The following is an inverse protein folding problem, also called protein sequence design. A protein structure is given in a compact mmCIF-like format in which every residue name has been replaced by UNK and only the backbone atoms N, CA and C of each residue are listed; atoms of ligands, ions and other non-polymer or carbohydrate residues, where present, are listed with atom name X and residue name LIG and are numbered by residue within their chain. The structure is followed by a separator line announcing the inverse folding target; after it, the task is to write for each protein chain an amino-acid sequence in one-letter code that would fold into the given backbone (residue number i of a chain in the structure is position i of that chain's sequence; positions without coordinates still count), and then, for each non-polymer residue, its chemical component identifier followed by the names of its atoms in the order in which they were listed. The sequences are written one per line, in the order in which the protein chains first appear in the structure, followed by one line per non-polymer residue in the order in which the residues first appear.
data_IF_102234281160
#
_entry.id   IF_102234281160
#
_cell.length_a   1.000
_cell.length_b   1.000
_cell.length_c   1.000
_cell.angle_alpha   90.00
_cell.angle_beta   90.00
_cell.angle_gamma   90.00
#
_symmetry.space_group_name_H-M   'P 1'
#
loop_
_entity.id
_entity.type
_entity.pdbx_description
1 polymer ?
#
# COMPACT_ATOMS: atom_id res chain seq x y z
N UNK A 1 -20.63 -63.69 -32.87
CA UNK A 1 -21.47 -63.01 -31.57
C UNK A 1 -20.56 -62.56 -30.48
N UNK A 2 -19.87 -61.80 -30.51
CA UNK A 2 -19.53 -61.16 -29.23
C UNK A 2 -20.32 -60.59 -28.32
N UNK A 3 -20.45 -61.28 -27.09
CA UNK A 3 -21.71 -60.57 -25.96
C UNK A 3 -20.77 -59.74 -25.61
N UNK A 4 -20.75 -58.61 -25.49
CA UNK A 4 -20.27 -57.48 -25.15
C UNK A 4 -20.91 -57.14 -23.30
N UNK A 5 -20.46 -57.28 -22.06
CA UNK A 5 -21.15 -57.80 -21.09
C UNK A 5 -21.49 -56.03 -20.66
N UNK A 6 -22.81 -55.77 -21.20
CA UNK A 6 -23.43 -54.53 -20.12
C UNK A 6 -22.91 -53.92 -18.95
N UNK A 7 -22.09 -53.17 -18.62
CA UNK A 7 -21.54 -52.66 -17.37
C UNK A 7 -22.81 -52.98 -16.64
N UNK A 8 -23.13 -53.72 -15.34
CA UNK A 8 -23.85 -53.58 -14.30
C UNK A 8 -23.85 -52.00 -13.58
N UNK A 9 -25.28 -51.29 -13.20
CA UNK A 9 -25.08 -50.15 -12.90
C UNK A 9 -24.67 -50.60 -11.57
N UNK A 10 -23.99 -49.58 -10.67
CA UNK A 10 -23.04 -49.72 -9.51
C UNK A 10 -23.63 -47.93 -8.97
N UNK A 11 -24.30 -48.36 -7.82
CA UNK A 11 -25.12 -47.08 -7.02
C UNK A 11 -24.03 -46.73 -5.79
N UNK A 12 -23.49 -45.42 -5.71
CA UNK A 12 -22.56 -45.30 -4.58
C UNK A 12 -22.83 -44.11 -3.88
N UNK A 13 -23.10 -43.89 -2.81
CA UNK A 13 -22.53 -42.61 -1.72
C UNK A 13 -22.01 -42.96 -0.86
N UNK A 14 -20.29 -41.82 -1.04
CA UNK A 14 -19.54 -42.13 -0.14
C UNK A 14 -19.38 -40.63 0.71
N UNK A 15 -19.08 -40.47 2.02
CA UNK A 15 -18.52 -39.74 2.62
C UNK A 15 -17.10 -39.48 3.12
N UNK A 16 -16.24 -38.79 2.25
CA UNK A 16 -14.55 -38.98 2.90
C UNK A 16 -14.18 -38.34 3.75
N UNK A 17 -13.68 -38.69 4.60
CA UNK A 17 -12.76 -37.39 5.82
C UNK A 17 -11.48 -38.38 5.79
N UNK A 18 -10.68 -36.96 5.35
CA UNK A 18 -9.09 -37.13 5.25
C UNK A 18 -8.12 -36.32 6.25
N UNK A 19 -8.01 -36.76 7.52
CA UNK A 19 -6.74 -35.35 8.14
C UNK A 19 -5.60 -35.76 8.14
N UNK A 20 -4.89 -34.83 7.98
CA UNK A 20 -3.24 -34.91 7.91
C UNK A 20 -2.88 -34.15 9.37
N UNK A 21 -2.18 -35.41 9.92
CA UNK A 21 -1.74 -35.18 11.51
C UNK A 21 -0.39 -34.17 11.56
N UNK A 22 -0.90 -33.06 11.75
CA UNK A 22 0.16 -32.05 12.09
C UNK A 22 1.26 -32.20 13.27
N UNK A 23 1.99 -33.57 13.31
CA UNK A 23 3.11 -33.44 14.09
C UNK A 23 4.04 -32.67 13.88
N UNK A 24 4.84 -32.38 12.58
CA UNK A 24 5.91 -31.42 12.51
C UNK A 24 5.25 -29.88 12.70
N UNK A 25 4.37 -29.36 12.78
CA UNK A 25 3.63 -28.53 12.82
C UNK A 25 3.58 -27.34 11.36
N UNK A 26 3.59 -28.14 10.29
CA UNK A 26 3.30 -27.62 8.63
C UNK A 26 1.90 -26.65 9.12
N UNK A 27 0.97 -27.93 9.25
CA UNK A 27 0.22 -26.82 9.10
C UNK A 27 -0.21 -25.19 10.08
N UNK A 28 0.24 -25.35 10.86
CA UNK A 28 0.81 -24.55 12.25
C UNK A 28 1.72 -23.16 11.98
N UNK A 29 2.27 -23.61 11.10
CA UNK A 29 3.57 -22.60 10.67
C UNK A 29 2.75 -21.95 9.30
N UNK A 30 2.11 -22.92 8.11
CA UNK A 30 1.47 -21.72 7.57
C UNK A 30 0.10 -20.88 7.61
N UNK A 31 -0.87 -21.29 8.69
CA UNK A 31 -1.58 -20.39 9.71
C UNK A 31 -0.76 -19.67 9.61
N UNK A 32 0.91 -19.25 10.67
CA UNK A 32 0.42 -18.46 11.12
C UNK A 32 1.74 -17.37 10.30
N UNK A 33 2.10 -17.87 9.22
CA UNK A 33 2.32 -17.22 7.77
C UNK A 33 1.30 -16.20 7.31
N UNK A 34 -0.18 -17.46 7.02
CA UNK A 34 -1.37 -16.58 6.58
C UNK A 34 -1.78 -15.65 7.86
N UNK A 35 -1.55 -15.62 8.97
CA UNK A 35 -2.20 -14.13 10.23
C UNK A 35 -0.94 -13.00 10.13
N UNK A 36 0.35 -13.62 9.69
CA UNK A 36 1.40 -12.65 9.14
C UNK A 36 1.27 -11.93 8.32
N UNK A 37 1.05 -12.49 7.37
CA UNK A 37 0.65 -11.96 5.89
C UNK A 37 -0.41 -10.71 5.70
N UNK A 38 -1.84 -11.54 6.32
CA UNK A 38 -3.06 -10.61 6.87
C UNK A 38 -2.43 -8.99 7.58
N UNK A 39 -2.06 -9.42 8.61
CA UNK A 39 -1.76 -8.63 10.06
C UNK A 39 -0.92 -7.56 9.00
N UNK A 40 0.10 -8.02 7.98
CA UNK A 40 1.22 -6.98 7.33
C UNK A 40 0.37 -6.52 6.65
N UNK A 41 -1.11 -6.96 5.49
CA UNK A 41 -2.14 -6.02 4.58
C UNK A 41 -2.59 -5.03 5.62
N UNK A 42 -2.94 -5.26 7.13
CA UNK A 42 -4.01 -4.24 7.22
C UNK A 42 -2.65 -3.38 7.87
N UNK A 43 -1.68 -3.30 8.20
CA UNK A 43 -0.75 -2.31 8.57
C UNK A 43 -0.50 -1.55 7.28
N UNK A 44 0.30 -1.95 6.29
CA UNK A 44 0.03 -1.08 4.79
C UNK A 44 -1.27 -0.46 4.25
N UNK A 45 -2.23 -0.78 4.88
CA UNK A 45 -3.30 0.12 4.53
C UNK A 45 -2.96 1.17 5.63
N UNK A 46 -2.76 1.12 6.94
CA UNK A 46 -2.34 1.99 7.79
C UNK A 46 -1.84 3.53 7.21
N UNK A 47 -0.41 2.30 7.04
CA UNK A 47 0.43 3.24 6.32
C UNK A 47 0.01 3.95 5.03
N UNK A 48 -0.70 3.44 4.07
CA UNK A 48 -0.99 4.27 2.92
C UNK A 48 -2.21 5.15 3.24
N UNK A 49 -2.92 4.93 4.36
CA UNK A 49 -3.69 6.57 5.05
C UNK A 49 -3.35 7.20 5.60
N UNK A 50 -1.66 7.10 5.88
CA UNK A 50 -1.28 8.44 6.73
C UNK A 50 -0.36 8.88 6.07
N UNK A 51 0.50 8.35 4.79
CA UNK A 51 1.05 8.93 3.41
C UNK A 51 -0.46 10.06 2.80
N UNK A 52 -1.34 9.48 2.35
CA UNK A 52 -2.24 9.73 1.42
C UNK A 52 -2.69 11.25 2.07
N UNK A 53 -3.29 11.43 3.64
CA UNK A 53 -3.52 12.10 4.63
C UNK A 53 -2.50 13.44 4.36
N UNK A 54 -0.91 13.10 4.66
CA UNK A 54 -0.14 14.02 4.59
C UNK A 54 -0.11 14.89 3.33
N UNK A 55 -0.19 13.78 2.26
CA UNK A 55 -0.22 14.15 1.05
C UNK A 55 -1.10 14.95 0.57
N UNK A 56 -2.36 15.15 0.95
CA UNK A 56 -3.66 15.56 0.96
C UNK A 56 -3.65 16.86 1.38
N UNK A 57 -2.87 16.99 2.97
CA UNK A 57 -2.25 18.35 3.61
C UNK A 57 -1.41 19.00 2.76
N UNK A 58 -0.63 18.51 2.18
CA UNK A 58 0.85 19.34 2.09
C UNK A 58 0.27 19.86 0.66
N UNK A 59 -0.68 19.03 -0.64
CA UNK A 59 -1.02 19.61 -1.54
C UNK A 59 -2.35 20.79 -1.62
N UNK A 60 -2.62 20.94 -0.45
CA UNK A 60 -3.77 21.53 -0.03
C UNK A 60 -3.01 22.99 0.70
N UNK A 61 -1.84 22.90 1.12
CA UNK A 61 -1.31 24.44 1.60
C UNK A 61 -0.53 24.46 0.37
N UNK A 62 0.23 24.25 -0.17
CA UNK A 62 0.65 24.20 -1.54
C UNK A 62 -0.54 25.38 -2.25
N UNK A 63 -1.71 24.48 -2.65
CA UNK A 63 -2.82 25.53 -2.91
C UNK A 63 -2.87 27.10 -2.85
N UNK A 64 -2.92 26.79 -1.74
CA UNK A 64 -3.43 28.04 -0.67
C UNK A 64 -2.20 28.53 -0.44
N UNK A 65 -0.35 28.76 -0.79
CA UNK A 65 0.71 29.35 -1.29
C UNK A 65 -0.11 29.78 -2.66
N UNK A 66 -0.51 29.29 -3.51
CA UNK A 66 -0.12 29.81 -4.86
C UNK A 66 -1.60 30.60 -5.03
N UNK A 67 -2.55 30.51 -4.05
CA UNK A 67 -3.59 31.56 -4.02
C UNK A 67 -3.41 32.85 -3.91
N UNK A 68 -2.42 32.80 -2.82
CA UNK A 68 -1.49 33.90 -2.36
C UNK A 68 -0.87 34.42 -2.77
N UNK A 69 0.19 33.69 -3.78
CA UNK A 69 0.54 34.61 -4.44
C UNK A 69 0.15 35.32 -5.80
N UNK A 70 -0.64 34.99 -5.87
CA UNK A 70 -1.50 35.20 -7.23
C UNK A 70 -1.97 36.55 -6.53
N UNK A 71 -2.75 36.31 -5.35
CA UNK A 71 -3.13 37.83 -4.93
C UNK A 71 -2.15 39.20 -4.88
N UNK A 72 -1.04 38.66 -4.41
CA UNK A 72 0.19 39.40 -4.57
C UNK A 72 0.41 39.93 -5.98
N UNK A 73 0.78 38.91 -6.77
CA UNK A 73 0.93 39.42 -8.55
C UNK A 73 -0.27 40.21 -8.38
N UNK A 74 -1.66 40.20 -8.30
CA UNK A 74 -2.59 40.71 -9.08
C UNK A 74 -2.73 42.38 -8.35
N UNK A 75 -2.02 42.50 -6.90
CA UNK A 75 -2.04 44.12 -6.15
C UNK A 75 -0.86 44.32 -6.81
N UNK A 76 0.17 43.52 -7.21
CA UNK A 76 1.45 44.52 -7.82
C UNK A 76 1.27 44.82 -9.39
N UNK A 77 0.40 43.87 -10.15
CA UNK A 77 0.10 44.74 -11.61
C UNK A 77 -0.85 45.94 -10.92
N UNK A 78 -1.52 46.25 -9.86
CA UNK A 78 -2.32 47.16 -10.05
C UNK A 78 -1.61 48.69 -9.49
N UNK A 79 -0.30 48.30 -8.83
CA UNK A 79 0.30 49.09 -8.74
C UNK A 79 1.54 49.74 -9.50
N UNK A 80 1.90 48.34 -10.97
CA UNK A 80 2.67 48.64 -11.57
C UNK A 80 2.13 49.43 -12.88
N UNK A 81 0.56 49.45 -13.18
CA UNK A 81 -0.64 49.97 -14.10
C UNK A 81 -0.23 51.46 -13.56
N UNK A 82 -0.53 51.68 -12.33
CA UNK A 82 -0.46 53.31 -11.95
C UNK A 82 0.42 53.93 -11.99
N UNK A 83 2.32 52.77 -11.34
CA UNK A 83 3.45 53.36 -11.78
C UNK A 83 4.03 53.97 -13.87
N UNK A 84 3.03 53.13 -13.93
CA UNK A 84 3.01 53.16 -15.88
C UNK A 84 2.32 54.56 -15.91
N UNK A 85 1.36 54.60 -15.05
CA UNK A 85 0.34 56.12 -16.05
C UNK A 85 1.09 57.79 -14.91
N UNK A 86 1.66 57.10 -13.97
CA UNK A 86 2.52 58.61 -13.37
C UNK A 86 3.90 58.54 -14.27
N UNK A 87 4.40 58.01 -14.94
CA UNK A 87 5.92 57.96 -15.78
C UNK A 87 5.60 58.52 -17.19
N UNK A 88 3.93 57.91 -17.43
CA UNK A 88 4.48 58.48 -18.84
C UNK A 88 3.74 60.19 -18.76
N UNK A 89 2.76 60.66 -17.23
CA UNK A 89 2.41 61.77 -17.40
C UNK A 89 4.07 62.95 -16.95
N UNK A 90 4.81 62.09 -16.95
CA UNK A 90 6.22 63.25 -16.37
C UNK A 90 7.03 62.63 -17.58
N UNK A 91 6.97 62.05 -18.08
CA UNK A 91 7.10 61.90 -20.17
C UNK A 91 6.89 63.24 -21.05
N UNK A 92 5.34 63.07 -21.02
CA UNK A 92 4.54 64.18 -21.49
C UNK A 92 5.02 65.59 -21.09
N UNK A 93 5.03 65.61 -19.58
CA UNK A 93 5.79 66.71 -19.35
C UNK A 93 6.75 67.08 -19.08
N UNK A 94 7.42 66.67 -19.65
CA UNK A 94 9.19 66.93 -19.85
C UNK A 94 10.33 66.95 -18.60
N UNK A 95 9.12 66.24 -17.89
CA UNK A 95 10.12 66.06 -16.64
C UNK A 95 11.06 64.47 -16.28
N UNK A 96 10.98 63.84 -17.54
CA UNK A 96 11.71 62.40 -17.10
C UNK A 96 12.23 62.16 -18.92
N UNK A 97 13.03 61.03 -18.43
CA UNK A 97 13.42 60.47 -20.45
C UNK A 97 12.14 59.75 -20.44
N UNK A 98 12.22 59.50 -21.77
CA UNK A 98 11.58 58.17 -22.25
C UNK A 98 12.24 56.48 -22.03
N UNK A 99 13.23 56.63 -21.55
CA UNK A 99 13.75 55.28 -21.14
C UNK A 99 13.07 54.73 -19.95
N UNK A 100 12.40 55.81 -18.86
CA UNK A 100 12.36 55.65 -17.58
C UNK A 100 10.74 55.02 -17.81
N UNK A 101 10.02 56.21 -18.74
CA UNK A 101 8.66 55.53 -19.39
C UNK A 101 8.58 53.80 -19.71
N UNK A 102 9.64 53.52 -20.73
CA UNK A 102 9.39 52.31 -21.30
C UNK A 102 10.10 51.09 -20.63
N UNK A 103 10.93 51.30 -19.60
CA UNK A 103 11.19 50.75 -18.31
C UNK A 103 10.05 50.20 -17.63
N UNK A 104 9.35 51.19 -16.89
CA UNK A 104 8.25 51.26 -16.54
C UNK A 104 7.34 50.03 -16.83
N UNK A 105 6.64 50.27 -18.67
CA UNK A 105 6.10 49.67 -19.64
C UNK A 105 6.52 47.93 -19.60
N UNK A 106 8.16 47.64 -19.54
CA UNK A 106 8.72 46.48 -19.86
C UNK A 106 8.09 45.76 -18.28
N UNK A 107 8.79 46.40 -17.08
CA UNK A 107 8.12 45.80 -15.86
C UNK A 107 6.55 45.78 -15.75
N UNK A 108 5.76 46.14 -16.25
CA UNK A 108 4.60 46.07 -16.48
C UNK A 108 3.89 44.66 -16.94
N UNK A 109 4.34 44.72 -18.07
CA UNK A 109 4.16 43.26 -19.11
C UNK A 109 5.14 41.97 -18.57
N UNK A 110 6.83 42.24 -17.65
CA UNK A 110 6.92 41.18 -17.42
C UNK A 110 6.12 40.22 -16.04
N UNK A 111 5.58 41.25 -15.15
CA UNK A 111 4.40 41.19 -14.46
C UNK A 111 2.86 40.46 -14.63
N UNK A 112 2.72 40.66 -15.87
CA UNK A 112 1.79 40.55 -16.58
C UNK A 112 1.31 39.10 -16.69
N UNK A 113 2.93 38.61 -17.50
CA UNK A 113 3.19 37.05 -17.94
C UNK A 113 2.98 36.46 -16.73
N UNK A 114 3.17 36.73 -15.10
CA UNK A 114 3.18 35.72 -13.84
C UNK A 114 1.45 35.20 -13.97
N UNK A 115 0.29 35.85 -14.01
CA UNK A 115 -1.14 36.07 -14.05
C UNK A 115 -1.30 34.53 -14.29
N UNK A 116 -0.68 34.51 -16.13
CA UNK A 116 -1.66 32.90 -16.47
C UNK A 116 -0.42 31.65 -15.93
N UNK A 117 0.43 32.03 -16.07
CA UNK A 117 1.23 30.46 -15.44
C UNK A 117 0.82 30.36 -13.73
N UNK A 118 0.59 31.32 -13.14
CA UNK A 118 -0.37 30.80 -11.24
C UNK A 118 -1.50 30.21 -11.81
N UNK A 119 -2.51 30.70 -12.62
CA UNK A 119 -3.63 30.21 -13.19
C UNK A 119 -3.57 28.94 -13.16
N UNK A 120 -2.94 28.80 -14.18
CA UNK A 120 -2.63 26.93 -14.91
C UNK A 120 -1.80 26.20 -13.55
N UNK A 121 -1.28 26.70 -12.79
CA UNK A 121 -0.42 26.30 -11.59
C UNK A 121 -1.51 25.93 -10.61
N UNK A 122 -2.42 26.38 -10.15
CA UNK A 122 -3.79 26.29 -9.47
C UNK A 122 -4.61 25.63 -10.40
N UNK A 123 -4.79 25.08 -10.93
CA UNK A 123 -5.57 24.34 -11.82
C UNK A 123 -5.15 23.10 -11.66
N UNK A 124 -3.68 22.82 -12.20
CA UNK A 124 -3.19 21.30 -11.86
C UNK A 124 -3.28 21.25 -10.54
N UNK A 125 -2.47 21.79 -9.73
CA UNK A 125 -2.72 21.75 -8.23
C UNK A 125 -4.81 21.04 -7.83
N UNK A 126 -5.06 22.04 -8.39
CA UNK A 126 -7.19 21.38 -8.16
C UNK A 126 -7.14 20.09 -8.51
N UNK A 127 -6.45 19.68 -9.70
CA UNK A 127 -6.48 18.57 -10.11
C UNK A 127 -6.07 17.24 -9.49
N UNK A 128 -4.40 17.49 -9.24
CA UNK A 128 -3.88 16.74 -8.22
C UNK A 128 -4.55 16.47 -6.80
N UNK A 129 -5.29 17.50 -6.49
CA UNK A 129 -6.18 17.30 -4.72
C UNK A 129 -7.40 16.57 -5.12
N UNK A 130 -7.84 16.64 -6.20
CA UNK A 130 -9.24 16.11 -6.59
C UNK A 130 -8.88 14.52 -6.74
N UNK A 131 -7.96 14.45 -7.44
CA UNK A 131 -7.10 12.78 -7.51
C UNK A 131 -6.71 12.09 -6.45
N UNK A 132 -6.42 12.67 -5.87
CA UNK A 132 -5.40 12.76 -4.53
C UNK A 132 -7.10 11.69 -3.70
N UNK A 133 -8.51 12.94 -3.69
CA UNK A 133 -9.67 12.75 -3.22
C UNK A 133 -10.59 11.68 -4.04
N UNK A 134 -9.80 10.91 -4.53
CA UNK A 134 -10.75 9.88 -5.60
C UNK A 134 -11.93 10.57 -6.39
N UNK A 135 -12.30 12.11 -6.93
CA UNK A 135 -13.05 13.01 -7.22
C UNK A 135 -12.53 13.33 -8.77
N UNK A 136 -13.52 13.55 -9.19
CA UNK A 136 -13.37 14.05 -10.97
C UNK A 136 -13.03 15.72 -10.56
N UNK A 137 -12.18 16.08 -11.57
CA UNK A 137 -11.95 17.44 -11.93
C UNK A 137 -12.56 18.39 -11.53
N UNK A 138 -12.18 19.29 -10.72
CA UNK A 138 -13.10 20.53 -10.34
C UNK A 138 -12.80 21.46 -9.44
N UNK A 139 -13.22 22.62 -9.30
CA UNK A 139 -12.57 23.51 -7.55
C UNK A 139 -12.97 22.99 -6.70
N UNK A 140 -11.60 23.41 -5.96
CA UNK A 140 -11.51 22.34 -4.49
C UNK A 140 -11.80 23.69 -3.71
N UNK A 141 -12.69 23.68 -2.71
CA UNK A 141 -13.15 24.99 -1.68
C UNK A 141 -12.05 24.94 -0.84
N UNK A 142 -11.46 26.52 -0.78
CA UNK A 142 -10.69 27.40 0.28
C UNK A 142 -11.48 27.62 1.55
N UNK A 143 -10.49 27.34 2.00
CA UNK A 143 -10.86 27.59 4.15
C UNK A 143 -10.64 29.26 4.21
N UNK A 144 -9.59 29.10 5.72
CA UNK A 144 -9.05 30.13 5.95
C UNK A 144 -8.01 30.41 4.88
N UNK A 145 -7.74 32.00 4.63
CA UNK A 145 -6.63 32.47 4.16
C UNK A 145 -5.24 31.72 4.62
N UNK A 146 -4.02 31.30 4.10
CA UNK A 146 -3.01 30.74 4.63
C UNK A 146 -2.62 31.48 6.05
N UNK A 147 -2.09 33.13 5.96
CA UNK A 147 -1.86 33.83 6.65
C UNK A 147 -3.28 33.68 8.06
N UNK A 148 -3.85 33.38 8.13
CA UNK A 148 -5.10 33.78 9.29
C UNK A 148 -5.39 31.25 10.04
N UNK A 149 -4.52 30.80 8.77
CA UNK A 149 -4.12 29.32 9.79
C UNK A 149 -3.29 29.35 10.99
N UNK A 150 -3.49 28.40 11.55
CA UNK A 150 -2.89 28.28 13.12
C UNK A 150 -2.08 27.15 12.91
N UNK A 151 -0.95 27.07 13.01
CA UNK A 151 -0.10 26.09 13.59
C UNK A 151 -0.33 25.29 14.71
N UNK A 152 -0.11 24.28 15.08
CA UNK A 152 -0.31 23.81 16.48
C UNK A 152 1.66 23.67 16.84
N UNK A 153 1.36 25.12 17.88
CA UNK A 153 2.59 25.26 18.52
C UNK A 153 3.73 24.52 19.26
N UNK A 154 3.18 23.54 19.79
CA UNK A 154 3.91 22.61 20.37
C UNK A 154 3.11 20.99 19.73
N UNK A 155 4.14 20.06 18.90
CA UNK A 155 4.07 19.04 18.80
C UNK A 155 4.64 18.02 20.29
N UNK A 156 3.68 17.13 21.02
CA UNK A 156 4.46 16.32 21.48
C UNK A 156 4.74 15.41 20.82
N UNK A 157 6.22 16.11 21.17
CA UNK A 157 7.20 14.78 20.89
C UNK A 157 7.77 13.68 21.30
N UNK A 158 6.73 12.60 21.13
CA UNK A 158 6.95 11.25 21.64
C UNK A 158 8.72 10.64 21.72
N UNK A 159 9.18 9.63 22.55
CA UNK A 159 10.49 9.44 22.44
C UNK A 159 10.92 8.45 21.51
N UNK A 160 11.92 8.57 20.38
CA UNK A 160 11.98 7.75 19.02
C UNK A 160 11.94 5.90 19.36
N UNK A 161 11.90 5.51 20.46
CA UNK A 161 11.79 3.62 20.49
C UNK A 161 10.17 3.78 20.54
N UNK A 162 9.34 4.66 21.10
CA UNK A 162 7.69 4.98 20.84
C UNK A 162 6.77 5.05 19.63
N UNK A 163 7.99 5.68 19.04
CA UNK A 163 7.65 5.99 17.57
C UNK A 163 7.94 4.53 16.72
N UNK A 164 8.68 3.60 16.83
CA UNK A 164 9.24 2.77 15.73
C UNK A 164 7.94 1.59 16.45
N UNK A 165 7.29 1.78 17.39
CA UNK A 165 6.13 0.49 17.68
C UNK A 165 4.73 1.01 17.27
N UNK A 166 5.06 2.38 17.40
CA UNK A 166 3.29 3.16 16.84
C UNK A 166 3.23 3.25 15.04
N UNK A 167 4.49 2.98 14.58
CA UNK A 167 4.39 3.20 12.89
C UNK A 167 3.92 2.57 12.39
N UNK A 168 3.19 2.34 11.68
CA UNK A 168 2.03 1.17 10.29
C UNK A 168 3.32 0.49 9.49
N UNK A 169 4.38 1.40 9.18
CA UNK A 169 5.27 0.81 8.18
C UNK A 169 6.43 0.11 9.21
N UNK A 170 6.74 0.35 10.28
CA UNK A 170 7.61 -0.39 11.14
C UNK A 170 6.52 -1.67 11.44
N UNK A 171 5.50 -1.67 11.42
CA UNK A 171 4.49 -3.18 12.44
C UNK A 171 4.04 -3.71 10.73
N UNK A 172 4.12 -3.36 9.69
CA UNK A 172 4.16 -3.82 8.24
C UNK A 172 5.35 -4.71 8.13
N UNK A 173 7.05 -4.12 8.21
CA UNK A 173 7.89 -4.68 8.16
C UNK A 173 8.43 -5.68 8.89
N UNK A 174 7.45 -5.83 10.27
CA UNK A 174 7.54 -6.84 11.78
C UNK A 174 7.14 -8.07 10.85
N UNK A 175 5.91 -7.62 10.85
CA UNK A 175 4.42 -8.83 10.05
C UNK A 175 5.63 -9.73 8.80
N UNK A 176 6.10 -8.66 8.01
CA UNK A 176 6.69 -9.88 6.99
C UNK A 176 8.11 -10.42 7.55
N UNK A 177 8.77 -10.42 8.22
CA UNK A 177 9.83 -10.83 9.07
C UNK A 177 9.38 -11.96 9.64
N UNK A 178 7.89 -12.00 10.47
CA UNK A 178 7.38 -12.87 11.01
C UNK A 178 6.70 -13.92 9.73
N UNK A 179 6.07 -13.31 8.78
CA UNK A 179 5.73 -14.47 7.76
C UNK A 179 6.92 -15.28 6.76
N UNK A 180 8.31 -14.91 7.24
CA UNK A 180 9.38 -15.28 6.31
C UNK A 180 10.06 -16.47 7.33
N UNK A 181 9.50 -16.08 8.90
CA UNK A 181 9.97 -16.95 9.81
C UNK A 181 9.32 -18.16 9.73
N UNK A 182 7.87 -17.79 9.92
CA UNK A 182 6.71 -19.12 9.55
C UNK A 182 7.29 -19.57 8.48
N UNK A 183 7.71 -19.35 7.20
CA UNK A 183 7.77 -20.12 6.05
C UNK A 183 8.88 -21.05 5.63
N UNK A 184 10.09 -20.54 7.24
CA UNK A 184 11.29 -21.40 7.38
C UNK A 184 10.59 -22.80 8.41
N UNK A 185 9.50 -22.44 8.85
CA UNK A 185 9.28 -23.41 9.49
C UNK A 185 8.57 -24.36 9.03
N UNK A 186 7.10 -23.73 8.15
CA UNK A 186 6.86 -24.60 6.56
C UNK A 186 7.90 -25.74 6.13
N UNK A 187 9.10 -24.83 5.56
CA UNK A 187 9.94 -25.19 4.51
C UNK A 187 10.64 -26.58 5.38
N UNK A 188 11.28 -26.57 7.18
CA UNK A 188 11.80 -27.39 7.78
C UNK A 188 10.96 -28.36 7.81
N UNK A 189 9.16 -28.32 7.81
CA UNK A 189 8.54 -29.60 8.22
C UNK A 189 8.40 -30.86 6.79
N UNK A 190 9.26 -29.80 5.40
CA UNK A 190 8.95 -31.44 4.32
C UNK A 190 10.35 -31.92 4.25
N UNK A 191 11.04 -32.10 5.52
CA UNK A 191 12.29 -32.58 5.55
C UNK A 191 11.79 -34.08 6.39
N UNK A 192 10.72 -33.89 6.73
CA UNK A 192 9.95 -35.33 7.59
C UNK A 192 8.56 -35.69 7.28
N UNK A 193 8.35 -37.25 7.62
CA UNK A 193 7.13 -37.62 6.82
C UNK A 193 6.00 -37.20 6.72
N UNK A 194 5.32 -36.93 6.08
CA UNK A 194 3.44 -37.02 6.35
C UNK A 194 2.65 -37.88 6.56
N UNK A 195 2.12 -37.46 7.56
CA UNK A 195 1.34 -38.80 8.08
C UNK A 195 -0.43 -37.79 8.17
N UNK A 196 -0.86 -38.60 7.33
CA UNK A 196 -2.63 -38.51 6.68
C UNK A 196 -3.72 -39.86 7.26
N UNK A 197 -4.54 -39.82 8.25
CA UNK A 197 -5.36 -40.70 8.24
C UNK A 197 -6.61 -40.08 7.42
N UNK A 198 -7.20 -41.43 6.43
CA UNK A 198 -8.19 -41.28 6.02
C UNK A 198 -9.34 -42.33 5.87
N UNK A 199 -10.47 -41.81 6.17
CA UNK A 199 -11.62 -42.83 6.56
C UNK A 199 -12.80 -42.02 5.25
N UNK A 200 -13.62 -43.45 4.98
CA UNK A 200 -14.39 -43.86 4.41
C UNK A 200 -15.77 -44.16 4.74
N UNK A 201 -17.08 -43.78 4.87
CA UNK A 201 -18.51 -44.14 4.90
C UNK A 201 -19.05 -43.95 3.90
N UNK A 202 -19.60 -45.06 3.74
CA UNK A 202 -20.73 -45.27 2.55
C UNK A 202 -21.85 -46.52 2.16
N UNK A 203 -22.53 -46.18 1.47
CA UNK A 203 -23.40 -47.29 1.09
C UNK A 203 -22.87 -47.66 -0.43
N UNK A 204 -22.50 -48.52 -0.99
CA UNK A 204 -22.64 -49.46 -2.27
C UNK A 204 -23.63 -50.24 -2.87
N UNK A 205 -24.42 -50.73 -3.62
CA UNK A 205 -24.82 -51.62 -4.16
C UNK A 205 -25.13 -51.28 -5.41
N UNK A 206 -25.42 -52.60 -6.28
CA UNK A 206 -25.95 -53.27 -7.61
C UNK A 206 -27.30 -52.60 -7.92
N UNK A 207 -28.26 -52.57 -6.87
CA UNK A 207 -29.63 -52.27 -7.13
C UNK A 207 -29.72 -51.39 -6.30
N UNK A 208 -30.43 -50.22 -6.66
CA UNK A 208 -31.50 -49.13 -6.18
C UNK A 208 -32.33 -49.27 -4.63
N UNK A 209 -32.84 -50.19 -4.88
CA UNK A 209 -33.62 -50.25 -4.10
C UNK A 209 -33.47 -51.04 -2.37
N UNK A 210 -31.81 -51.56 -2.81
CA UNK A 210 -31.27 -52.08 -1.57
C UNK A 210 -29.71 -51.37 -1.43
N UNK A 211 -29.93 -50.52 -1.78
CA UNK A 211 -28.33 -48.84 -1.57
C UNK A 211 -28.62 -48.63 -0.26
N UNK A 212 -29.22 -48.17 0.93
CA UNK A 212 -28.95 -48.14 2.56
C UNK A 212 -28.82 -49.53 3.10
N UNK A 213 -28.95 -50.51 2.31
CA UNK A 213 -29.00 -51.76 3.18
C UNK A 213 -27.11 -52.76 3.56
N UNK A 214 -26.58 -51.92 2.87
CA UNK A 214 -25.19 -52.48 2.65
C UNK A 214 -23.85 -51.25 2.89
N UNK A 215 -24.31 -50.60 4.53
CA UNK A 215 -23.00 -50.27 4.82
C UNK A 215 -21.91 -50.47 4.90
N UNK A 216 -20.62 -49.54 4.11
CA UNK A 216 -18.97 -49.95 3.93
C UNK A 216 -18.32 -48.93 4.86
N UNK A 217 -17.21 -49.20 5.19
CA UNK A 217 -16.22 -48.28 5.89
C UNK A 217 -15.12 -48.70 5.87
N UNK A 218 -14.08 -47.33 5.79
CA UNK A 218 -12.97 -47.95 5.69
C UNK A 218 -11.84 -46.41 6.42
N UNK A 219 -11.28 -46.78 6.74
CA UNK A 219 -10.19 -46.50 7.62
C UNK A 219 -8.63 -47.24 7.81
N UNK A 220 -7.61 -46.12 7.04
CA UNK A 220 -6.71 -46.76 7.22
C UNK A 220 -5.49 -44.64 7.57
N UNK A 221 -4.33 -45.41 7.48
CA UNK A 221 -3.48 -44.26 7.79
C UNK A 221 -2.33 -44.31 6.78
N UNK A 222 -2.07 -43.22 6.21
CA UNK A 222 -1.16 -43.24 5.52
C UNK A 222 0.20 -42.68 5.42
N UNK A 223 1.79 -42.77 5.74
CA UNK A 223 2.64 -42.46 5.71
C UNK A 223 3.74 -42.36 4.82
N UNK A 224 3.70 -40.89 4.19
CA UNK A 224 4.70 -40.54 3.25
C UNK A 224 5.60 -39.74 3.23
N UNK A 225 6.75 -40.51 3.36
CA UNK A 225 8.29 -39.93 2.97
C UNK A 225 8.69 -39.82 1.86
N UNK A 226 9.00 -38.75 0.84
CA UNK A 226 10.10 -38.80 -0.24
C UNK A 226 11.40 -38.78 0.01
N UNK A 227 11.64 -40.35 -0.01
CA UNK A 227 13.55 -40.72 -0.08
C UNK A 227 14.48 -40.27 -0.44
N UNK A 228 14.11 -39.94 -1.76
CA UNK A 228 14.81 -39.49 -2.86
C UNK A 228 14.11 -38.14 -3.40
N UNK A 229 14.27 -37.21 -3.16
CA UNK A 229 13.42 -35.50 -3.64
C UNK A 229 15.34 -34.92 -4.23
N UNK A 230 16.12 -36.08 -4.82
CA UNK A 230 17.62 -34.66 -5.14
C UNK A 230 17.68 -33.64 -4.60
N UNK A 231 17.60 -33.27 -3.45
CA UNK A 231 18.22 -32.22 -2.45
C UNK A 231 17.01 -31.21 -2.94
N UNK A 232 15.89 -31.50 -3.57
CA UNK A 232 15.15 -30.28 -3.54
C UNK A 232 14.03 -29.91 -2.61
N UNK A 233 14.08 -30.47 -1.28
CA UNK A 233 13.05 -30.05 0.24
C UNK A 233 14.58 -29.38 0.74
N UNK A 234 16.15 -29.91 0.87
CA UNK A 234 17.08 -29.23 1.23
C UNK A 234 17.23 -27.57 0.66
N UNK A 235 17.02 -27.42 -0.88
CA UNK A 235 17.28 -26.47 -1.79
C UNK A 235 16.11 -25.39 -1.07
N UNK A 236 15.01 -25.81 -1.06
CA UNK A 236 13.36 -25.17 -0.35
C UNK A 236 14.09 -24.85 0.63
N UNK A 237 14.16 -25.54 2.08
CA UNK A 237 14.62 -24.86 3.25
C UNK A 237 15.48 -23.76 3.41
N UNK A 238 16.67 -23.95 2.14
CA UNK A 238 18.12 -23.17 2.02
C UNK A 238 17.14 -21.73 1.37
N UNK A 239 16.40 -21.98 0.42
CA UNK A 239 15.60 -20.80 -0.45
C UNK A 239 14.52 -19.55 0.57
N UNK A 240 14.14 -20.20 1.84
CA UNK A 240 13.42 -20.20 2.67
C UNK A 240 14.11 -19.18 3.91
N UNK A 241 15.59 -19.50 3.83
CA UNK A 241 16.34 -19.10 5.00
C UNK A 241 16.72 -17.47 4.70
N UNK A 242 17.21 -17.76 3.04
CA UNK A 242 18.26 -16.69 2.69
C UNK A 242 16.90 -16.04 2.15
N UNK A 243 15.50 -15.90 2.21
CA UNK A 243 14.43 -14.89 2.37
C UNK A 243 13.99 -14.47 3.49
N UNK A 244 14.24 -15.14 4.61
CA UNK A 244 14.45 -14.49 6.13
C UNK A 244 15.63 -13.69 6.54
N UNK A 245 16.57 -14.33 6.16
CA UNK A 245 17.52 -12.98 6.19
C UNK A 245 17.57 -12.04 5.09
N UNK A 246 16.73 -11.79 3.96
CA UNK A 246 16.77 -10.91 3.33
C UNK A 246 15.26 -9.91 3.97
N UNK A 247 14.35 -10.67 4.96
CA UNK A 247 13.77 -9.83 5.33
C UNK A 247 14.12 -9.30 7.06
N UNK A 248 15.04 -9.81 7.36
CA UNK A 248 15.70 -9.29 8.76
C UNK A 248 17.07 -7.87 7.64
N UNK A 249 17.48 -7.69 6.68
CA UNK A 249 18.00 -6.39 6.68
C UNK A 249 16.97 -5.15 6.01
N UNK A 250 15.71 -5.85 5.70
CA UNK A 250 14.81 -5.09 4.91
C UNK A 250 14.07 -4.49 6.33
N UNK A 251 14.06 -5.11 7.34
CA UNK A 251 13.76 -4.71 8.91
C UNK A 251 14.70 -3.03 9.27
N UNK A 252 15.44 -4.05 9.31
CA UNK A 252 16.99 -2.97 9.62
C UNK A 252 16.97 -1.69 8.97
N UNK A 253 17.30 -1.87 7.62
CA UNK A 253 16.66 -0.65 6.54
C UNK A 253 15.51 0.08 6.88
N UNK A 254 14.26 -0.33 7.12
CA UNK A 254 13.33 0.64 7.48
C UNK A 254 13.67 0.85 9.22
N UNK A 255 14.60 0.56 9.69
CA UNK A 255 14.80 1.48 11.80
C UNK A 255 15.44 2.36 11.17
N UNK A 256 16.52 2.20 10.14
CA UNK A 256 17.88 3.11 10.23
C UNK A 256 16.56 4.63 9.12
N UNK A 257 15.72 3.89 8.19
CA UNK A 257 15.13 5.34 7.54
C UNK A 257 14.15 5.72 8.48
N UNK A 258 13.85 5.46 9.60
CA UNK A 258 12.47 6.05 10.40
C UNK A 258 13.78 6.83 11.53
N UNK A 259 14.79 6.27 11.64
CA UNK A 259 15.54 7.05 12.50
C UNK A 259 16.45 8.62 12.12
N UNK A 260 16.47 8.30 10.46
CA UNK A 260 16.98 9.22 9.35
C UNK A 260 15.34 10.38 9.64
N UNK A 261 14.35 9.50 9.64
CA UNK A 261 13.36 11.02 9.22
C UNK A 261 13.42 11.50 10.37
N UNK A 262 13.14 10.77 11.88
CA UNK A 262 12.83 11.48 13.18
C UNK A 262 14.45 12.41 13.31
N UNK A 263 15.28 12.56 12.47
CA UNK A 263 16.79 13.50 13.18
C UNK A 263 16.61 14.35 12.25
N UNK A 264 15.52 14.07 11.12
CA UNK A 264 15.74 15.40 10.07
C UNK A 264 14.45 16.41 9.88
N UNK A 265 13.23 15.96 10.93
CA UNK A 265 12.18 16.31 11.46
C UNK A 265 12.50 17.54 12.61
#
# INVERSE_FOLDING_TARGET
GGDNPKPDPEYGAKLALSWELDLWGNLRWANEAGIAAYLQSVEARHALQMTLVAEVAAAYYELCALDQEQDIVRHTLAARREGVRLAKLRFEGGLTSETSYSQAQVELARTETLLPSLEQKIKIKENDLAFLLGQYSGDIPRGLPLREQHLLETLPVGLPSSLLERRPDMRQAEQKLREANARVGVAQTYLFPKISLTGNLGFENEELTNFIKSPAWFLAGDLLQPLFAMGKNKAKLKAARARYEQEVYNYQKSVLAVSKEVNNA
#
